data_IF_282382702011
#
_entry.id   IF_282382702011
#
_cell.length_a   1.000
_cell.length_b   1.000
_cell.length_c   1.000
_cell.angle_alpha   90.00
_cell.angle_beta   90.00
_cell.angle_gamma   90.00
#
_symmetry.space_group_name_H-M   'P 1'
#
loop_
_entity.id
_entity.type
_entity.pdbx_description
1 polymer ?
#
# COMPACT_ATOMS: atom_id res chain seq x y z
N UNK A 1 5.79 -18.76 3.14
CA UNK A 1 4.52 -17.73 3.39
C UNK A 1 3.90 -17.09 1.91
N UNK A 2 2.73 -16.85 1.83
CA UNK A 2 2.12 -16.40 0.43
C UNK A 2 1.82 -14.82 1.07
N UNK A 3 2.39 -13.26 0.36
CA UNK A 3 1.24 -12.25 0.47
C UNK A 3 1.13 -11.77 -0.65
N UNK A 4 -0.15 -11.02 -0.95
CA UNK A 4 -1.04 -10.64 -1.89
C UNK A 4 -0.63 -9.08 -1.40
N UNK A 5 -0.47 -8.19 -2.13
CA UNK A 5 -0.59 -6.89 -1.98
C UNK A 5 -1.15 -6.31 -3.35
N UNK A 6 -2.17 -5.24 -2.16
CA UNK A 6 -3.32 -4.58 -3.19
C UNK A 6 -3.48 -3.72 -2.93
N UNK A 7 -3.16 -2.34 -3.95
CA UNK A 7 -3.51 -0.66 -3.51
C UNK A 7 -5.09 -1.38 -3.89
N UNK A 8 -5.85 0.05 -3.57
CA UNK A 8 -7.15 0.27 -3.25
C UNK A 8 -7.52 0.91 -5.00
N UNK A 9 -8.78 0.87 -4.63
CA UNK A 9 -9.72 1.19 -6.40
C UNK A 9 -9.31 2.72 -5.88
N UNK A 10 -9.46 3.47 -7.28
CA UNK A 10 -9.76 4.62 -7.29
C UNK A 10 -10.78 5.74 -6.40
N UNK A 11 -10.31 6.30 -6.56
CA UNK A 11 -11.00 7.20 -5.12
C UNK A 11 -10.94 9.01 -5.01
N UNK A 12 -11.94 9.79 -4.56
CA UNK A 12 -12.22 10.73 -4.75
C UNK A 12 -10.90 11.70 -5.11
N UNK A 13 -10.54 11.49 -3.84
CA UNK A 13 -8.57 12.24 -3.80
C UNK A 13 -7.71 11.53 -4.72
N UNK A 14 -8.15 10.77 -5.56
CA UNK A 14 -7.45 10.46 -6.76
C UNK A 14 -7.54 11.28 -8.32
N UNK A 15 -8.74 11.39 -8.22
CA UNK A 15 -9.80 12.59 -9.14
C UNK A 15 -9.57 13.55 -8.74
N UNK A 16 -10.32 14.35 -7.86
CA UNK A 16 -10.38 15.91 -7.17
C UNK A 16 -9.36 15.74 -5.99
N UNK A 17 -8.22 16.97 -6.34
CA UNK A 17 -7.22 17.37 -5.30
C UNK A 17 -8.12 18.11 -4.63
N UNK A 18 -9.25 18.62 -4.80
CA UNK A 18 -9.72 19.73 -3.94
C UNK A 18 -11.02 19.29 -2.80
N UNK A 19 -11.30 17.39 -3.23
CA UNK A 19 -11.39 16.66 -2.39
C UNK A 19 -11.13 16.91 -0.61
N UNK A 20 -9.77 16.78 -0.75
CA UNK A 20 -8.70 17.16 0.47
C UNK A 20 -9.24 18.60 1.46
N UNK A 21 -9.68 19.33 0.74
CA UNK A 21 -10.58 20.24 1.56
C UNK A 21 -11.71 20.27 2.56
N UNK A 22 -12.48 19.29 2.16
CA UNK A 22 -13.55 19.11 2.51
C UNK A 22 -13.85 17.83 3.47
N UNK A 23 -13.47 16.88 2.98
CA UNK A 23 -13.05 15.63 3.28
C UNK A 23 -11.70 15.07 3.96
N UNK A 24 -11.44 14.51 5.56
CA UNK A 24 -10.14 14.30 5.38
C UNK A 24 -9.50 12.85 4.54
N UNK A 25 -8.02 12.78 4.77
CA UNK A 25 -7.96 11.88 3.90
C UNK A 25 -8.59 10.51 3.86
N UNK A 26 -8.68 10.10 5.38
CA UNK A 26 -9.07 8.61 5.55
C UNK A 26 -10.55 8.35 5.25
N UNK A 27 -11.31 9.03 5.09
CA UNK A 27 -12.61 9.49 4.94
C UNK A 27 -13.42 9.61 3.30
N UNK A 28 -12.08 9.28 2.54
CA UNK A 28 -12.48 9.87 1.14
C UNK A 28 -12.80 8.25 0.10
N UNK A 29 -14.18 8.47 -0.10
CA UNK A 29 -14.67 7.28 -0.69
C UNK A 29 -13.80 7.14 -1.94
N UNK A 30 -14.74 5.84 -2.32
CA UNK A 30 -14.22 5.38 -3.78
C UNK A 30 -15.17 5.79 -4.87
N UNK A 31 -14.34 6.06 -6.43
CA UNK A 31 -15.51 6.52 -6.88
C UNK A 31 -16.17 5.81 -7.78
N UNK A 32 -17.10 5.71 -8.59
CA UNK A 32 -18.29 4.61 -9.00
C UNK A 32 -17.00 4.26 -10.29
N UNK A 33 -16.07 5.06 -11.00
CA UNK A 33 -15.17 4.07 -11.78
C UNK A 33 -14.42 3.41 -10.49
N UNK A 34 -13.58 4.04 -9.52
CA UNK A 34 -12.87 2.38 -8.54
C UNK A 34 -14.26 1.64 -7.79
N UNK A 35 -14.98 2.07 -7.85
CA UNK A 35 -16.32 0.42 -7.69
C UNK A 35 -16.30 -0.39 -8.79
N UNK A 36 -15.83 0.16 -9.91
CA UNK A 36 -16.13 -0.57 -10.74
C UNK A 36 -14.76 -1.59 -11.26
N UNK A 37 -13.79 -1.14 -11.00
CA UNK A 37 -11.97 -1.64 -10.87
C UNK A 37 -12.62 -2.38 -9.45
N UNK A 38 -12.35 -2.28 -8.65
CA UNK A 38 -12.69 -2.84 -7.04
C UNK A 38 -13.43 -4.79 -7.79
N UNK A 39 -14.42 -4.03 -8.33
CA UNK A 39 -15.32 -5.62 -8.75
C UNK A 39 -14.49 -6.18 -9.98
N UNK A 40 -14.38 -5.41 -10.64
CA UNK A 40 -13.26 -6.22 -11.86
C UNK A 40 -11.83 -7.26 -11.73
N UNK A 41 -11.60 -6.63 -10.46
CA UNK A 41 -10.16 -7.04 -9.92
C UNK A 41 -10.12 -8.43 -9.31
N UNK A 42 -11.43 -8.77 -8.13
CA UNK A 42 -12.12 -9.60 -7.53
C UNK A 42 -11.93 -10.96 -7.85
N UNK A 43 -12.15 -11.57 -9.27
CA UNK A 43 -12.39 -12.32 -9.78
C UNK A 43 -10.80 -13.21 -9.94
N UNK A 44 -9.45 -11.93 -10.01
CA UNK A 44 -8.55 -12.23 -10.03
C UNK A 44 -7.62 -12.50 -8.52
N UNK A 45 -7.84 -11.72 -7.78
CA UNK A 45 -8.00 -11.38 -6.45
C UNK A 45 -8.21 -13.18 -5.88
N UNK A 46 -9.30 -13.47 -6.23
CA UNK A 46 -9.90 -15.10 -5.73
C UNK A 46 -9.14 -15.80 -6.45
N UNK A 47 -8.96 -16.27 -7.61
CA UNK A 47 -7.97 -16.93 -8.12
C UNK A 47 -6.80 -17.08 -7.88
N UNK A 48 -6.11 -16.14 -7.07
CA UNK A 48 -4.33 -15.99 -6.65
C UNK A 48 -5.08 -16.57 -5.48
N UNK A 49 -5.73 -16.30 -4.12
CA UNK A 49 -6.14 -16.88 -3.00
C UNK A 49 -6.47 -18.86 -3.25
N UNK A 50 -6.53 -19.44 -4.62
CA UNK A 50 -6.75 -20.58 -5.04
C UNK A 50 -7.31 -20.97 -3.70
N UNK A 51 -9.38 -20.90 -3.27
CA UNK A 51 -9.51 -21.49 -2.26
C UNK A 51 -9.33 -21.57 -1.27
N UNK A 52 -7.61 -20.93 -0.69
CA UNK A 52 -7.36 -20.71 0.80
C UNK A 52 -8.28 -19.70 1.38
N UNK A 53 -8.25 -19.80 2.63
CA UNK A 53 -8.71 -18.74 3.51
C UNK A 53 -7.45 -17.90 4.46
N UNK A 54 -7.63 -16.84 3.57
CA UNK A 54 -6.26 -15.72 3.89
C UNK A 54 -6.39 -15.16 5.17
N UNK A 55 -5.37 -14.74 5.77
CA UNK A 55 -5.27 -13.48 6.44
C UNK A 55 -5.31 -12.37 5.85
N UNK A 56 -6.56 -11.55 6.07
CA UNK A 56 -6.55 -9.99 5.42
C UNK A 56 -6.19 -9.00 6.41
N UNK A 57 -5.52 -8.27 5.98
CA UNK A 57 -4.82 -7.16 6.94
C UNK A 57 -5.29 -5.83 6.05
N UNK A 58 -6.35 -4.96 6.68
CA UNK A 58 -6.74 -3.97 5.50
C UNK A 58 -6.27 -2.23 6.12
N UNK A 59 -6.24 -1.32 5.37
CA UNK A 59 -5.99 -0.23 6.34
C UNK A 59 -6.98 0.49 6.64
N UNK A 60 -7.51 1.01 7.91
CA UNK A 60 -8.68 1.21 8.10
C UNK A 60 -9.27 2.77 7.09
N UNK A 61 -8.93 3.14 5.97
CA UNK A 61 -9.24 4.42 5.23
C UNK A 61 -10.23 3.93 4.82
N UNK A 62 -11.02 4.39 4.19
CA UNK A 62 -12.55 4.44 3.61
C UNK A 62 -12.31 3.69 2.40
N UNK A 63 -11.51 4.04 1.27
CA UNK A 63 -11.17 3.63 0.27
C UNK A 63 -10.67 2.28 0.28
N UNK A 64 -9.87 1.70 1.07
CA UNK A 64 -9.36 0.35 1.09
C UNK A 64 -10.86 -0.84 1.90
N UNK A 65 -10.83 -0.47 2.64
CA UNK A 65 -12.11 -1.01 3.52
C UNK A 65 -13.22 -1.19 2.12
N UNK A 66 -13.50 -0.16 1.95
CA UNK A 66 -14.48 -0.22 0.20
C UNK A 66 -13.85 -0.79 -0.63
N UNK A 67 -13.00 -1.01 -0.93
CA UNK A 67 -12.01 -1.99 -1.69
C UNK A 67 -12.33 -3.32 -1.71
N UNK A 68 -12.18 -3.73 -0.60
CA UNK A 68 -11.68 -5.13 0.48
C UNK A 68 -13.48 -5.48 -0.04
N UNK A 69 -14.21 -4.86 0.56
CA UNK A 69 -15.66 -5.07 0.50
C UNK A 69 -16.58 -5.78 -0.83
N UNK A 70 -15.81 -4.67 -2.01
CA UNK A 70 -15.65 -5.49 -3.58
C UNK A 70 -15.21 -6.33 -4.10
N UNK A 71 -14.44 -7.00 -3.21
CA UNK A 71 -13.35 -8.00 -3.41
C UNK A 71 -14.41 -9.63 -3.06
N UNK A 72 -15.37 -9.43 -2.28
CA UNK A 72 -16.78 -10.38 -1.63
C UNK A 72 -15.78 -11.38 -1.35
N UNK A 73 -14.68 -11.35 -0.62
CA UNK A 73 -13.77 -12.35 0.10
C UNK A 73 -14.26 -12.56 1.33
N UNK A 74 -14.46 -11.59 2.30
CA UNK A 74 -14.63 -11.10 4.28
C UNK A 74 -15.21 -12.77 4.36
N UNK A 75 -16.25 -13.37 3.75
CA UNK A 75 -17.11 -14.54 4.25
C UNK A 75 -15.98 -15.85 4.11
N UNK A 76 -14.70 -15.42 3.33
CA UNK A 76 -14.24 -16.97 2.47
C UNK A 76 -12.50 -16.71 3.55
N UNK A 77 -12.31 -15.36 3.79
CA UNK A 77 -11.48 -15.02 5.32
C UNK A 77 -10.93 -15.90 6.25
N UNK A 78 -10.22 -16.31 6.74
CA UNK A 78 -9.93 -16.94 8.09
C UNK A 78 -9.32 -16.01 9.30
N UNK A 79 -9.10 -14.79 9.14
CA UNK A 79 -8.95 -13.26 9.59
C UNK A 79 -9.13 -12.43 8.87
N UNK A 80 -9.94 -11.17 9.42
CA UNK A 80 -10.09 -9.89 9.05
C UNK A 80 -9.37 -8.54 9.99
N UNK A 81 -8.38 -7.84 10.14
CA UNK A 81 -8.23 -7.13 10.91
C UNK A 81 -8.10 -5.75 9.88
N UNK A 82 -8.51 -4.45 10.75
CA UNK A 82 -8.03 -3.37 10.14
C UNK A 82 -6.92 -3.28 10.77
N UNK A 83 -5.80 -2.75 10.61
CA UNK A 83 -4.29 -2.14 10.67
C UNK A 83 -3.67 -1.14 10.36
N UNK A 84 -3.87 -0.04 11.59
CA UNK A 84 -3.74 1.26 11.64
C UNK A 84 -2.10 1.38 10.56
N UNK A 85 -1.38 0.56 11.29
CA UNK A 85 0.11 0.55 10.56
C UNK A 85 0.60 0.56 9.18
N UNK A 86 -1.16 0.35 8.31
CA UNK A 86 -0.69 0.33 6.57
C UNK A 86 -1.59 0.99 6.27
N UNK A 87 -1.86 2.01 6.65
CA UNK A 87 -2.13 3.70 6.23
C UNK A 87 -1.38 4.20 5.51
N UNK A 88 -2.32 5.39 4.38
CA UNK A 88 -0.64 5.75 3.86
C UNK A 88 0.16 7.14 3.96
N UNK A 89 1.23 7.55 4.02
CA UNK A 89 1.39 8.40 4.53
C UNK A 89 0.59 9.83 4.84
N UNK A 90 0.64 9.92 6.02
CA UNK A 90 0.14 11.31 6.46
C UNK A 90 0.22 12.69 5.93
N UNK A 91 -0.25 13.33 5.10
CA UNK A 91 -0.09 14.57 5.17
C UNK A 91 -0.48 15.77 5.70
N UNK A 92 -1.00 15.53 7.14
CA UNK A 92 -1.02 16.57 8.01
C UNK A 92 -2.57 17.00 7.96
N UNK A 93 -2.38 18.56 8.68
CA UNK A 93 -3.95 19.01 8.37
C UNK A 93 -3.77 20.08 7.17
N UNK A 94 -3.31 19.20 5.96
CA UNK A 94 -2.48 20.43 4.58
C UNK A 94 -3.87 20.42 4.20
N UNK A 95 -5.29 21.67 3.93
CA UNK A 95 -6.33 21.94 3.58
C UNK A 95 -6.40 23.01 2.76
N UNK A 96 -5.57 23.56 2.88
CA UNK A 96 -5.10 24.77 1.59
C UNK A 96 -4.32 23.83 0.20
N UNK A 97 -5.22 24.35 -1.23
CA UNK A 97 -4.38 23.43 -2.18
C UNK A 97 -3.15 24.23 -2.51
N UNK A 98 -2.90 25.30 -2.64
CA UNK A 98 -1.98 25.91 -2.54
C UNK A 98 -0.72 25.51 -2.17
N UNK A 99 -0.54 25.38 -0.83
CA UNK A 99 0.09 24.77 0.19
C UNK A 99 0.80 23.44 -0.15
N UNK A 100 -0.56 22.47 -0.78
CA UNK A 100 -0.52 21.13 -1.08
C UNK A 100 0.51 21.15 -1.81
N UNK A 101 0.28 21.92 -3.28
CA UNK A 101 0.92 21.95 -4.41
C UNK A 101 2.48 22.18 -4.07
N UNK A 102 2.79 22.96 -3.07
CA UNK A 102 4.24 23.80 -2.17
C UNK A 102 4.99 22.17 -2.09
N UNK A 103 4.04 21.91 -1.40
CA UNK A 103 4.69 20.34 -0.43
C UNK A 103 4.91 19.33 -1.00
N UNK A 104 4.25 18.94 -2.57
CA UNK A 104 4.09 18.09 -3.55
C UNK A 104 5.77 18.09 -4.39
N UNK A 105 5.85 19.66 -4.51
CA UNK A 105 6.56 20.46 -5.52
C UNK A 105 8.21 19.95 -4.73
N UNK A 106 7.95 20.29 -3.44
CA UNK A 106 9.61 19.81 -2.78
C UNK A 106 9.69 18.56 -2.31
N UNK A 107 8.55 17.40 -1.96
CA UNK A 107 9.11 16.55 -1.68
C UNK A 107 9.40 15.81 -2.95
N UNK A 108 8.71 16.31 -4.09
CA UNK A 108 9.26 15.85 -5.57
C UNK A 108 11.24 16.28 -5.63
N UNK A 109 11.17 17.14 -5.33
CA UNK A 109 12.86 17.79 -5.53
C UNK A 109 13.49 16.81 -4.48
N UNK A 110 13.42 16.75 -3.41
CA UNK A 110 14.05 16.24 -2.29
C UNK A 110 14.08 14.65 -2.11
N UNK A 111 12.87 14.25 -2.37
CA UNK A 111 13.20 12.61 -2.34
C UNK A 111 11.76 12.28 -1.22
N UNK A 112 10.96 10.94 -1.72
CA UNK A 112 9.84 10.75 -0.86
C UNK A 112 9.95 10.30 0.26
N UNK A 113 11.73 9.51 0.51
CA UNK A 113 11.64 8.81 1.47
C UNK A 113 12.01 9.49 2.87
N UNK A 114 13.20 11.09 2.70
CA UNK A 114 13.17 11.32 3.65
C UNK A 114 12.44 12.79 3.78
N UNK A 115 12.19 13.39 2.96
CA UNK A 115 11.02 14.77 3.37
C UNK A 115 9.90 14.30 4.46
N UNK A 116 9.56 15.19 5.47
CA UNK A 116 9.19 14.90 5.94
C UNK A 116 7.90 16.49 5.77
N UNK A 117 6.44 16.23 5.34
CA UNK A 117 5.58 17.09 5.37
C UNK A 117 5.23 17.57 6.67
N UNK A 118 5.25 18.98 6.48
CA UNK A 118 4.25 20.02 8.00
C UNK A 118 3.38 19.48 8.60
N UNK A 119 4.04 19.35 9.93
CA UNK A 119 2.79 18.16 10.65
C UNK A 119 2.09 16.48 10.44
N UNK A 120 2.94 16.28 9.29
CA UNK A 120 2.77 15.13 8.60
C UNK A 120 3.97 14.11 8.71
N UNK A 121 3.45 13.11 7.82
CA UNK A 121 5.07 12.18 7.79
C UNK A 121 5.96 12.39 7.14
N UNK A 122 7.17 11.45 6.87
CA UNK A 122 8.33 11.50 6.08
C UNK A 122 8.31 9.86 5.21
N UNK A 123 8.76 9.45 4.81
CA UNK A 123 8.37 8.27 4.15
C UNK A 123 9.17 7.22 5.02
N UNK A 124 10.20 7.85 5.62
CA UNK A 124 11.15 7.20 6.88
C UNK A 124 9.83 6.95 7.94
N UNK A 125 9.33 7.45 8.90
CA UNK A 125 8.20 7.28 8.85
C UNK A 125 6.95 6.40 9.04
N UNK A 126 6.75 6.13 7.86
CA UNK A 126 5.87 5.32 7.00
C UNK A 126 6.96 3.86 7.20
N UNK A 127 8.16 3.87 6.73
CA UNK A 127 8.98 2.52 6.90
C UNK A 127 9.01 1.76 8.07
N UNK A 128 8.80 2.81 9.04
CA UNK A 128 9.31 2.30 10.69
C UNK A 128 8.04 1.93 10.99
N UNK A 129 6.79 2.33 11.02
CA UNK A 129 5.37 1.73 11.11
C UNK A 129 5.14 0.54 10.46
N UNK A 130 5.27 0.34 9.28
CA UNK A 130 5.48 -0.86 8.06
C UNK A 130 6.62 -1.84 9.04
N UNK A 131 7.76 -1.87 9.69
CA UNK A 131 8.57 -2.47 10.37
C UNK A 131 8.25 -3.43 11.49
N UNK A 132 8.00 -2.62 11.51
CA UNK A 132 6.51 -2.83 13.34
C UNK A 132 5.80 -3.85 12.76
N UNK A 133 4.91 -3.69 11.88
CA UNK A 133 3.61 -4.17 11.64
C UNK A 133 4.39 -6.06 10.95
N UNK A 134 5.43 -5.87 10.17
CA UNK A 134 6.19 -6.94 9.70
C UNK A 134 6.69 -8.03 10.58
N UNK A 135 7.36 -6.79 11.69
CA UNK A 135 8.09 -7.66 13.07
C UNK A 135 6.77 -9.37 13.76
N UNK A 136 5.67 -8.15 13.62
CA UNK A 136 4.18 -8.65 14.76
C UNK A 136 4.16 -9.65 13.41
N UNK A 137 4.09 -9.39 12.42
CA UNK A 137 3.54 -10.36 11.57
C UNK A 137 4.29 -11.93 11.04
N UNK A 138 5.82 -11.85 11.44
CA UNK A 138 6.62 -12.80 11.70
C UNK A 138 6.32 -12.89 13.00
N UNK A 139 5.72 -12.82 13.81
CA UNK A 139 6.01 -13.63 15.35
C UNK A 139 4.58 -13.91 15.77
N UNK A 140 3.81 -14.10 14.54
CA UNK A 140 2.23 -14.55 14.81
C UNK A 140 2.61 -16.26 14.88
N UNK A 141 1.67 -16.83 15.51
CA UNK A 141 1.64 -18.43 16.30
C UNK A 141 1.33 -19.43 14.83
N UNK A 142 1.48 -20.52 14.99
CA UNK A 142 1.87 -21.28 14.05
C UNK A 142 -0.01 -21.43 12.93
N UNK A 143 -0.95 -20.95 14.06
CA UNK A 143 -2.35 -21.36 13.22
C UNK A 143 -2.71 -20.14 12.60
N UNK A 144 -1.54 -19.24 12.78
CA UNK A 144 -2.36 -17.94 11.05
C UNK A 144 -2.33 -18.36 9.81
N UNK A 145 -3.03 -18.23 9.17
CA UNK A 145 -3.09 -18.58 7.53
C UNK A 145 -1.58 -18.18 6.96
N UNK A 146 -1.24 -19.28 6.01
CA UNK A 146 0.03 -18.95 4.92
C UNK A 146 0.10 -17.80 4.08
N UNK A 147 -1.55 -17.76 3.33
CA UNK A 147 -1.78 -17.01 2.54
C UNK A 147 -2.17 -15.46 3.59
N UNK A 148 -1.37 -14.71 2.97
CA UNK A 148 -2.17 -12.99 3.35
C UNK A 148 -2.22 -11.98 2.65
N UNK A 149 -3.58 -11.32 2.49
CA UNK A 149 -3.92 -10.19 1.63
C UNK A 149 -3.79 -9.05 2.74
N UNK A 150 -2.75 -7.83 1.67
CA UNK A 150 -3.11 -7.06 2.05
C UNK A 150 -3.63 -5.78 1.54
N UNK A 151 -4.27 -5.30 1.65
CA UNK A 151 -4.89 -4.05 0.95
C UNK A 151 -5.00 -2.40 2.02
N UNK A 152 -4.21 -2.19 1.21
CA UNK A 152 -3.75 -0.72 1.41
C UNK A 152 -3.09 0.09 0.54
N UNK A 153 -2.17 1.48 0.40
CA UNK A 153 -1.79 2.40 -0.41
C UNK A 153 -0.36 2.59 -1.60
N UNK A 154 -0.38 3.32 -2.25
CA UNK A 154 0.82 3.16 -3.39
C UNK A 154 2.31 3.11 -2.43
N UNK A 155 2.77 4.40 -1.72
CA UNK A 155 3.98 4.28 -0.73
C UNK A 155 3.98 3.64 0.16
N UNK A 156 2.80 3.04 0.92
CA UNK A 156 2.89 2.45 1.66
C UNK A 156 3.34 0.42 1.43
N UNK A 157 2.83 0.13 -0.19
CA UNK A 157 3.15 -1.20 -0.40
C UNK A 157 4.76 -0.81 -0.94
N UNK A 158 5.13 0.11 -1.54
CA UNK A 158 6.90 0.26 -2.19
C UNK A 158 7.66 -0.05 -0.39
N UNK A 159 6.96 0.53 0.55
CA UNK A 159 7.80 0.26 1.85
C UNK A 159 7.69 -1.04 2.35
N UNK A 160 6.64 -1.70 2.35
CA UNK A 160 6.40 -3.18 2.63
C UNK A 160 7.16 -3.71 1.90
N UNK A 161 7.81 -3.92 0.44
CA UNK A 161 8.35 -4.37 -0.22
C UNK A 161 10.27 -3.87 0.06
N UNK A 162 10.75 -2.74 0.32
CA UNK A 162 11.50 -2.53 0.70
C UNK A 162 12.57 -2.82 1.76
N UNK A 163 11.34 -3.24 2.97
CA UNK A 163 11.64 -3.54 4.04
C UNK A 163 11.15 -5.28 3.74
N UNK A 164 10.83 -5.93 3.35
CA UNK A 164 10.90 -7.49 2.97
C UNK A 164 11.95 -7.76 2.30
N UNK A 165 12.66 -6.92 1.10
CA UNK A 165 13.47 -7.43 0.16
C UNK A 165 14.91 -6.71 0.88
N UNK A 166 14.89 -5.74 1.59
CA UNK A 166 16.06 -5.12 2.15
C UNK A 166 16.55 -3.71 0.79
N UNK A 167 15.27 -3.64 0.03
CA UNK A 167 15.88 -2.54 -1.13
C UNK A 167 16.82 -1.47 -0.43
N UNK A 168 17.53 -0.66 -1.13
CA UNK A 168 18.31 0.25 -0.56
C UNK A 168 17.30 1.63 -0.84
N UNK A 169 17.45 2.64 -0.14
CA UNK A 169 16.36 4.03 -0.39
C UNK A 169 16.62 4.53 -1.66
N UNK A 170 17.99 4.33 -2.35
CA UNK A 170 17.87 4.80 -3.97
C UNK A 170 17.20 4.09 -5.12
N UNK A 171 16.78 2.69 -4.50
CA UNK A 171 15.91 1.91 -5.46
C UNK A 171 14.99 2.22 -5.13
N UNK A 172 14.12 2.40 -3.90
CA UNK A 172 13.12 2.52 -3.59
C UNK A 172 12.45 4.07 -4.11
N UNK A 173 13.13 5.00 -4.00
CA UNK A 173 13.11 6.53 -4.78
C UNK A 173 13.11 6.35 -6.48
N UNK A 174 13.51 5.13 -6.88
CA UNK A 174 13.10 4.80 -8.39
C UNK A 174 12.22 4.50 -8.72
N UNK A 175 11.21 4.06 -7.67
CA UNK A 175 10.13 3.06 -7.76
C UNK A 175 8.68 4.47 -8.29
N UNK A 176 8.05 3.87 -8.93
CA UNK A 176 6.80 4.59 -9.24
C UNK A 176 5.28 3.82 -8.11
N UNK A 177 4.49 4.66 -7.93
CA UNK A 177 3.13 3.38 -6.91
C UNK A 177 2.47 2.64 -7.87
N UNK A 178 2.35 1.11 -7.49
CA UNK A 178 1.04 1.03 -8.55
C UNK A 178 -0.25 1.36 -8.83
N UNK A 179 -0.56 1.00 -10.15
CA UNK A 179 -1.74 1.48 -10.36
C UNK A 179 -2.77 1.03 -9.59
N UNK A 180 -4.33 1.86 -9.54
CA UNK A 180 -5.47 1.94 -8.45
C UNK A 180 -5.80 -0.08 -8.74
N UNK A 181 -5.98 -0.47 -7.90
CA UNK A 181 -6.73 -1.73 -8.21
C UNK A 181 -5.13 -2.93 -8.81
N UNK A 182 -4.11 -2.34 -8.60
CA UNK A 182 -2.51 -3.10 -9.03
C UNK A 182 -2.61 -3.89 -7.91
N UNK A 183 -1.72 -4.84 -7.96
CA UNK A 183 -1.34 -5.97 -7.24
C UNK A 183 0.46 -6.71 -6.96
N UNK A 184 1.00 -6.96 -6.25
CA UNK A 184 1.72 -7.74 -6.26
C UNK A 184 1.63 -8.72 -5.34
N UNK A 185 2.55 -9.77 -5.71
CA UNK A 185 2.59 -11.13 -5.27
C UNK A 185 3.61 -11.58 -4.70
N UNK A 186 3.80 -12.08 -3.42
CA UNK A 186 5.42 -12.47 -3.03
C UNK A 186 5.14 -13.51 -2.40
N UNK A 187 6.11 -14.44 -2.54
CA UNK A 187 6.51 -15.77 -2.31
C UNK A 187 7.45 -15.75 -1.52
N UNK A 188 7.67 -16.70 0.17
CA UNK A 188 8.37 -16.82 0.79
C UNK A 188 8.63 -18.45 1.09
N UNK A 189 9.93 -18.30 0.37
CA UNK A 189 11.18 -19.76 0.62
C UNK A 189 12.05 -19.64 1.31
N UNK A 190 12.05 -20.49 2.79
CA UNK A 190 13.44 -20.46 3.52
C UNK A 190 13.91 -19.13 3.86
N UNK A 191 13.26 -18.17 4.36
CA UNK A 191 13.35 -16.73 5.03
C UNK A 191 13.93 -16.18 4.09
N UNK A 192 13.55 -16.16 2.43
CA UNK A 192 13.61 -15.32 1.09
C UNK A 192 12.65 -15.02 0.75
N UNK A 193 12.58 -13.81 0.25
CA UNK A 193 10.76 -13.44 -0.76
C UNK A 193 11.60 -13.20 -2.56
N UNK A 194 10.45 -13.70 -3.09
CA UNK A 194 10.57 -13.19 -4.15
C UNK A 194 9.01 -12.26 -5.09
N UNK A 195 9.71 -11.51 -5.59
CA UNK A 195 8.80 -10.64 -6.26
C UNK A 195 7.71 -11.25 -7.73
N UNK A 196 6.66 -11.12 -7.53
CA UNK A 196 6.29 -12.07 -9.13
C UNK A 196 6.39 -11.06 -10.18
N UNK A 197 6.66 -9.84 -9.82
CA UNK A 197 7.07 -8.89 -10.70
C UNK A 197 7.68 -7.45 -10.45
N UNK A 198 8.39 -7.03 -11.17
CA UNK A 198 9.03 -5.44 -10.11
C UNK A 198 7.78 -4.78 -10.47
N UNK A 199 7.91 -3.55 -9.60
CA UNK A 199 7.63 -2.18 -9.68
C UNK A 199 8.07 -1.03 -11.09
N UNK A 200 6.94 -0.41 -11.62
CA UNK A 200 7.80 0.15 -12.73
C UNK A 200 8.62 1.10 -11.84
N UNK A 201 9.52 1.75 -12.59
CA UNK A 201 10.44 2.44 -12.25
C UNK A 201 10.43 3.48 -13.34
N UNK A 202 10.74 5.13 -12.73
CA UNK A 202 10.71 6.19 -13.45
C UNK A 202 11.59 6.90 -13.69
N UNK A 203 12.93 5.97 -12.98
CA UNK A 203 14.34 6.16 -13.40
C UNK A 203 15.01 4.72 -13.00
N UNK A 204 16.64 4.62 -13.49
CA UNK A 204 17.67 4.03 -13.15
C UNK A 204 17.73 4.22 -11.78
N UNK A 205 17.95 3.46 -10.27
CA UNK A 205 18.55 3.24 -9.17
C UNK A 205 20.00 3.76 -9.04
N UNK A 206 20.46 5.18 -8.44
CA UNK A 206 20.87 5.74 -8.23
C UNK A 206 22.68 4.89 -8.11
N UNK A 207 22.22 3.71 -7.12
CA UNK A 207 23.45 3.10 -6.38
C UNK A 207 22.91 1.43 -7.42
N UNK A 208 22.81 1.42 -8.80
CA UNK A 208 22.39 0.26 -9.55
C UNK A 208 21.61 -0.90 -8.70
N UNK A 209 21.71 -0.67 -7.72
CA UNK A 209 20.46 -1.74 -6.96
C UNK A 209 19.44 -2.03 -8.20
N UNK A 210 18.83 -3.66 -7.99
CA UNK A 210 17.54 -3.85 -8.82
C UNK A 210 16.62 -4.20 -7.95
N UNK A 211 15.32 -4.80 -8.20
CA UNK A 211 14.17 -5.42 -7.54
C UNK A 211 14.25 -6.69 -7.35
N UNK A 212 15.50 -7.43 -8.29
CA UNK A 212 15.98 -8.49 -8.47
C UNK A 212 16.98 -9.07 -7.39
#
# INVERSE_FOLDING_TARGET
MRMILLRHAESLGNVDELAYTRIPDHALPLTTKGEREARAVAPEIARLLDGERPAVYVSPYLRTRETLRLLDIEASCERLLQEPRLREQDWGNLQDPADQEVQKARRHQFGHFFYRLPFGESGADVDDRVAAFLSDLRLRDERHPETVLIVSHGLTLRLLCRRLFGWSTELFESLSNPGTCEYRVLDEQDGKWALDRPFAQWRDSPDGETQL
#
